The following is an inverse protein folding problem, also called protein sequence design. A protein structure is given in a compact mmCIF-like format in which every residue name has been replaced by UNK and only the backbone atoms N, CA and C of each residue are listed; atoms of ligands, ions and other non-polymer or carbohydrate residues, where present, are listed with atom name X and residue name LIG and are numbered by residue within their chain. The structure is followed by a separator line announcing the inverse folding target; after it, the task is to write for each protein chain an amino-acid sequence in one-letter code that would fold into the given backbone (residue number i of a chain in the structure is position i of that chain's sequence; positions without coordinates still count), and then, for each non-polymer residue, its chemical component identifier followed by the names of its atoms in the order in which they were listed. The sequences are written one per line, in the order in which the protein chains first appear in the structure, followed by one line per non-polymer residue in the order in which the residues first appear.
data_IF_662381659252
#
_entry.id   IF_662381659252
#
_cell.length_a   1.000
_cell.length_b   1.000
_cell.length_c   1.000
_cell.angle_alpha   90.00
_cell.angle_beta   90.00
_cell.angle_gamma   90.00
#
_symmetry.space_group_name_H-M   'P 1'
#
loop_
_entity.id
_entity.type
_entity.pdbx_description
1 polymer ?
#
# COMPACT_ATOMS: atom_id res chain seq x y z
N UNK A 1 -12.68 10.88 4.04
CA UNK A 1 -12.83 9.63 3.52
C UNK A 1 -11.50 9.26 2.46
N UNK A 2 -11.68 8.15 2.26
CA UNK A 2 -10.52 7.09 1.37
C UNK A 2 -10.31 7.46 0.05
N UNK A 3 -9.45 7.83 -1.06
CA UNK A 3 -9.71 8.05 -2.46
C UNK A 3 -7.92 7.58 -2.60
N UNK A 4 -8.53 6.87 -4.17
CA UNK A 4 -7.01 6.62 -4.97
C UNK A 4 -6.96 7.48 -6.04
N UNK A 5 -6.03 8.04 -6.86
CA UNK A 5 -6.15 8.63 -8.00
C UNK A 5 -4.42 8.07 -8.89
N UNK A 6 -4.51 7.91 -9.50
CA UNK A 6 -2.93 8.08 -10.88
C UNK A 6 -3.35 8.99 -11.97
N UNK A 7 -1.94 9.45 -11.64
CA UNK A 7 -1.62 10.41 -12.64
C UNK A 7 -0.24 9.97 -13.62
N UNK A 8 -0.84 10.21 -14.81
CA UNK A 8 0.48 10.07 -15.90
C UNK A 8 1.63 11.15 -15.42
N UNK A 9 2.92 10.86 -15.76
CA UNK A 9 3.69 11.21 -15.54
C UNK A 9 4.73 11.66 -16.69
N UNK A 10 4.42 12.53 -17.85
CA UNK A 10 5.26 12.21 -19.41
C UNK A 10 6.69 12.65 -19.14
N UNK A 11 7.44 11.93 -20.07
CA UNK A 11 8.21 12.12 -20.34
C UNK A 11 8.75 13.27 -21.18
N UNK A 12 9.55 14.59 -21.33
CA UNK A 12 9.59 15.39 -22.42
C UNK A 12 11.04 14.67 -23.29
N UNK A 13 11.60 13.58 -23.07
CA UNK A 13 12.98 12.85 -23.73
C UNK A 13 12.09 11.31 -23.75
N UNK A 14 12.32 11.16 -25.01
CA UNK A 14 11.81 9.50 -25.30
C UNK A 14 12.55 8.68 -25.05
N UNK A 15 13.89 8.60 -24.54
CA UNK A 15 14.46 8.32 -24.36
C UNK A 15 14.71 7.88 -22.26
N UNK A 16 13.56 8.36 -21.63
CA UNK A 16 13.59 8.42 -20.47
C UNK A 16 11.91 7.57 -20.05
N UNK A 17 11.61 6.54 -19.50
CA UNK A 17 10.52 6.15 -19.43
C UNK A 17 9.44 6.74 -18.92
N UNK A 18 8.50 6.49 -19.25
CA UNK A 18 7.25 7.29 -18.93
C UNK A 18 7.26 7.22 -16.93
N UNK A 19 6.42 7.96 -16.29
CA UNK A 19 6.24 7.13 -14.77
C UNK A 19 4.42 7.46 -14.57
N UNK A 20 4.50 6.48 -13.40
CA UNK A 20 2.78 6.56 -13.19
C UNK A 20 3.00 7.20 -11.74
N UNK A 21 2.02 7.72 -11.22
CA UNK A 21 2.24 8.28 -9.75
C UNK A 21 0.98 7.83 -9.46
N UNK A 22 0.84 6.50 -8.34
CA UNK A 22 -0.45 6.88 -7.70
C UNK A 22 -0.71 7.76 -6.04
N UNK A 23 -1.86 7.88 -5.56
CA UNK A 23 -1.77 9.10 -4.79
C UNK A 23 -2.99 8.25 -4.04
N UNK A 24 -2.66 7.72 -3.05
CA UNK A 24 -3.83 6.97 -2.19
C UNK A 24 -3.83 8.26 -0.76
N UNK A 25 -5.20 8.86 -1.06
CA UNK A 25 -5.56 9.70 0.46
C UNK A 25 -6.35 9.28 1.43
N UNK A 26 -5.90 9.31 2.75
CA UNK A 26 -6.29 8.81 4.17
C UNK A 26 -7.29 10.03 4.58
N UNK A 27 -7.73 10.13 5.84
CA UNK A 27 -8.03 11.45 6.58
C UNK A 27 -6.97 12.04 6.92
N UNK A 28 -5.75 12.12 7.40
CA UNK A 28 -4.78 13.17 7.83
C UNK A 28 -3.61 12.45 7.41
N UNK A 29 -3.49 11.35 6.12
CA UNK A 29 -2.15 11.13 5.87
C UNK A 29 -2.55 11.10 4.16
N UNK A 30 -1.46 11.06 3.52
CA UNK A 30 -1.14 10.67 2.45
C UNK A 30 0.06 9.24 1.90
N UNK A 31 -0.47 8.51 0.74
CA UNK A 31 0.47 7.95 0.52
C UNK A 31 0.74 8.21 -0.81
N UNK A 32 2.29 8.31 -1.20
CA UNK A 32 2.71 8.26 -3.03
C UNK A 32 3.36 7.08 -3.44
N UNK A 33 2.92 6.46 -4.29
CA UNK A 33 4.12 5.61 -4.96
C UNK A 33 4.21 5.90 -6.09
N UNK A 34 5.55 6.25 -6.81
CA UNK A 34 5.80 6.21 -7.95
C UNK A 34 6.59 5.50 -8.89
N UNK A 35 6.23 4.90 -9.73
CA UNK A 35 6.80 4.12 -10.88
C UNK A 35 7.10 3.62 -12.42
N UNK A 36 7.57 2.96 -12.77
CA UNK A 36 7.73 3.14 -14.44
C UNK A 36 6.52 2.39 -15.12
N UNK A 37 5.74 3.15 -16.11
CA UNK A 37 4.82 2.56 -16.65
C UNK A 37 5.34 2.40 -18.32
N UNK A 38 4.77 1.49 -18.77
CA UNK A 38 4.80 1.56 -20.05
C UNK A 38 3.93 2.29 -20.65
N UNK A 39 3.24 1.57 -21.76
CA UNK A 39 2.43 2.42 -22.94
C UNK A 39 1.11 2.70 -21.85
N UNK A 40 0.57 1.82 -20.97
CA UNK A 40 -1.00 2.25 -20.24
C UNK A 40 -0.57 2.34 -18.39
N UNK A 41 -0.85 3.64 -18.17
CA UNK A 41 -0.80 4.04 -16.34
C UNK A 41 -2.00 3.51 -16.15
N UNK A 42 -3.22 2.92 -16.33
CA UNK A 42 -4.02 2.72 -15.79
C UNK A 42 -3.91 1.04 -15.32
N UNK A 43 -3.28 0.73 -15.45
CA UNK A 43 -2.48 -0.99 -15.29
C UNK A 43 -1.11 -0.94 -14.74
N UNK A 44 -0.27 -0.18 -14.65
CA UNK A 44 1.13 0.50 -13.96
C UNK A 44 0.66 -0.58 -12.18
N UNK A 45 -0.34 -0.43 -11.84
CA UNK A 45 -0.50 -0.84 -10.41
C UNK A 45 -1.33 -1.77 -10.38
N UNK A 46 -1.84 -2.38 -11.35
CA UNK A 46 -2.26 -3.95 -11.96
C UNK A 46 -1.04 -4.68 -12.05
N UNK A 47 -0.25 -4.23 -12.59
CA UNK A 47 0.85 -5.07 -13.12
C UNK A 47 2.41 -5.00 -12.00
N UNK A 48 1.85 -4.19 -10.85
CA UNK A 48 3.14 -3.92 -9.83
C UNK A 48 4.05 -3.88 -10.44
N UNK A 49 3.87 -2.73 -10.79
CA UNK A 49 5.20 -1.44 -11.15
C UNK A 49 4.89 -0.43 -10.23
N UNK A 50 3.95 -0.12 -9.29
CA UNK A 50 3.63 0.94 -8.20
C UNK A 50 4.23 0.40 -6.60
N UNK A 51 2.98 -0.27 -6.54
CA UNK A 51 3.02 -0.85 -5.66
C UNK A 51 2.16 -2.51 -5.26
N UNK A 52 2.52 -3.13 -5.10
CA UNK A 52 2.36 -4.81 -5.01
C UNK A 52 0.96 -4.94 -3.93
N UNK A 53 1.33 -4.95 -2.63
CA UNK A 53 -0.03 -4.69 -1.62
C UNK A 53 0.86 -4.15 -0.60
N UNK A 54 -0.70 -3.16 -0.04
CA UNK A 54 -0.15 -2.07 0.74
C UNK A 54 -1.25 -2.28 2.06
N UNK A 55 -1.27 -3.12 3.35
CA UNK A 55 -2.04 -3.48 4.37
C UNK A 55 -1.72 -2.57 5.45
N UNK A 56 -2.46 -2.31 6.34
CA UNK A 56 -2.52 -1.64 7.44
C UNK A 56 -3.00 -2.51 8.27
N UNK A 57 -2.36 -2.92 10.01
CA UNK A 57 -2.61 -3.39 11.10
C UNK A 57 -2.25 -2.76 11.91
N UNK A 58 -3.32 -2.63 13.20
CA UNK A 58 -3.30 -2.13 13.97
C UNK A 58 -3.22 -3.03 15.15
N UNK A 59 -2.45 -2.54 16.15
CA UNK A 59 -2.33 -3.57 17.73
C UNK A 59 -3.58 -3.75 18.33
N UNK A 60 -3.99 -4.56 18.48
CA UNK A 60 -5.74 -5.47 19.08
C UNK A 60 -5.44 -4.68 20.41
N UNK A 61 -6.86 -4.35 20.70
CA UNK A 61 -7.30 -3.56 21.96
C UNK A 61 -6.75 -4.40 23.42
N UNK A 62 -6.87 -5.93 23.70
CA UNK A 62 -6.91 -6.53 24.38
C UNK A 62 -5.84 -7.89 23.96
N UNK A 63 -5.44 -8.64 25.23
CA UNK A 63 -5.14 -9.60 24.54
C UNK A 63 -5.68 -11.00 23.78
N UNK A 64 -6.91 -10.89 23.90
CA UNK A 64 -7.92 -11.64 23.65
C UNK A 64 -8.18 -11.89 22.28
N UNK A 65 -8.01 -10.39 21.60
CA UNK A 65 -8.72 -9.55 20.92
C UNK A 65 -8.07 -10.37 19.26
N UNK A 66 -8.60 -10.52 18.20
CA UNK A 66 -7.57 -10.78 17.36
C UNK A 66 -7.23 -8.79 16.68
N UNK A 67 -5.87 -9.47 15.97
CA UNK A 67 -5.48 -8.24 15.19
C UNK A 67 -5.79 -7.97 14.07
N UNK A 68 -6.88 -7.33 13.57
CA UNK A 68 -7.44 -6.19 12.94
C UNK A 68 -6.27 -5.92 11.43
N UNK A 69 -6.53 -6.54 9.95
CA UNK A 69 -5.64 -5.84 9.20
C UNK A 69 -6.50 -5.21 8.49
N UNK A 70 -6.35 -4.44 7.41
CA UNK A 70 -7.04 -3.66 6.22
C UNK A 70 -6.13 -3.38 5.28
N UNK A 71 -6.89 -4.27 4.42
CA UNK A 71 -6.01 -4.11 2.86
C UNK A 71 -6.48 -2.40 2.21
N UNK A 72 -5.49 -1.59 2.49
CA UNK A 72 -5.76 -0.39 1.77
C UNK A 72 -5.27 -0.19 0.41
N UNK A 73 -3.98 -1.26 -0.40
CA UNK A 73 -4.06 -1.39 -1.71
C UNK A 73 -3.70 -2.92 -2.02
N UNK A 74 -4.48 -3.80 -2.88
CA UNK A 74 -3.91 -4.89 -3.63
C UNK A 74 -4.29 -5.54 -4.37
N UNK A 75 -2.86 -6.04 -5.11
CA UNK A 75 -3.21 -6.75 -6.55
C UNK A 75 -3.66 -8.17 -6.28
N UNK A 76 -4.35 -8.65 -7.45
CA UNK A 76 -5.03 -9.89 -7.45
C UNK A 76 -4.17 -11.06 -6.94
N UNK A 77 -2.65 -11.16 -7.22
CA UNK A 77 -1.71 -11.62 -6.70
C UNK A 77 -1.34 -12.24 -5.57
N UNK A 78 -1.56 -10.90 -4.30
CA UNK A 78 -0.96 -10.67 -3.00
C UNK A 78 -1.68 -11.16 -2.07
N UNK A 79 -1.18 -12.01 -1.52
CA UNK A 79 -2.26 -12.19 0.17
C UNK A 79 -1.28 -12.46 1.40
N UNK A 80 0.17 -12.98 0.93
CA UNK A 80 1.18 -12.85 2.35
C UNK A 80 1.21 -11.35 2.55
N UNK A 81 1.08 -10.24 2.57
CA UNK A 81 1.16 -9.18 3.17
C UNK A 81 0.09 -9.15 3.89
N UNK A 82 -0.79 -9.76 4.19
CA UNK A 82 -2.38 -9.75 4.94
C UNK A 82 -2.03 -9.91 6.44
N UNK A 83 -1.27 -11.33 6.31
CA UNK A 83 -0.97 -12.45 7.27
C UNK A 83 0.36 -11.63 8.09
N UNK A 84 1.45 -10.98 7.43
CA UNK A 84 1.98 -10.60 7.73
C UNK A 84 1.95 -8.96 8.55
N UNK A 85 1.31 -8.69 7.98
CA UNK A 85 0.73 -7.38 8.99
C UNK A 85 0.25 -7.44 10.03
N UNK A 86 -0.99 -8.75 10.21
CA UNK A 86 -1.55 -9.12 11.41
C UNK A 86 -0.40 -9.61 12.03
N UNK A 87 0.59 -10.32 12.06
CA UNK A 87 1.49 -10.53 12.60
C UNK A 87 2.11 -9.18 13.74
N UNK A 88 2.88 -8.85 12.61
CA UNK A 88 2.89 -7.38 12.91
C UNK A 88 2.95 -6.72 14.29
N UNK A 89 1.18 -6.40 13.84
CA UNK A 89 0.32 -5.41 14.77
C UNK A 89 0.41 -6.41 15.97
N UNK A 90 0.57 -7.67 16.21
CA UNK A 90 0.13 -8.50 17.31
C UNK A 90 1.55 -8.37 18.09
N UNK A 91 2.81 -8.60 17.93
CA UNK A 91 4.39 -8.26 18.20
C UNK A 91 4.14 -6.66 18.75
N UNK A 92 3.63 -5.77 17.95
CA UNK A 92 3.77 -4.34 18.76
C UNK A 92 3.06 -4.70 19.66
N UNK A 93 1.87 -4.85 19.76
CA UNK A 93 1.32 -4.94 21.14
C UNK A 93 1.86 -5.68 22.56
N UNK A 94 2.59 -6.25 22.37
CA UNK A 94 3.32 -7.06 23.54
C UNK A 94 4.26 -6.38 23.35
N UNK A 95 5.07 -5.85 23.00
CA UNK A 95 6.32 -5.39 23.19
C UNK A 95 5.78 -3.79 24.15
N UNK A 96 5.21 -3.17 23.59
CA UNK A 96 4.35 -1.82 24.13
C UNK A 96 3.71 -2.44 26.09
N UNK A 97 3.54 -3.74 25.90
CA UNK A 97 2.70 -4.11 27.74
C UNK A 97 4.57 -4.31 28.31
N UNK A 98 5.36 -4.45 27.92
CA UNK A 98 6.81 -4.76 28.19
C UNK A 98 7.13 -3.47 29.03
N UNK A 99 6.42 -2.34 28.93
CA UNK A 99 7.40 -1.00 29.01
C UNK A 99 6.09 -0.29 29.93
#
# INVERSE_FOLDING_TARGET
MISVHTKRIASSDPSIPVFALQITRLVDSYMLWVGLTGDDVSRAAARGHLCKDWICAMPPQSVSAPTVATSIFRTKNGDVALSMAQRLGKSDFYSRKDK
#
